data_IF_474547074589
#
_entry.id   IF_474547074589
#
_cell.length_a   1.000
_cell.length_b   1.000
_cell.length_c   1.000
_cell.angle_alpha   90.00
_cell.angle_beta   90.00
_cell.angle_gamma   90.00
#
_symmetry.space_group_name_H-M   'P 1'
#
loop_
_entity.id
_entity.type
_entity.pdbx_description
1 polymer ?
#
# COMPACT_ATOMS: atom_id res chain seq x y z
N UNK A 1 -0.88 -11.61 -12.79
CA UNK A 1 -2.28 -10.20 -12.79
C UNK A 1 -1.82 -9.78 -11.21
N UNK A 2 -1.29 -8.70 -11.30
CA UNK A 2 -1.25 -7.77 -9.78
C UNK A 2 -2.46 -7.06 -9.46
N UNK A 3 -3.89 -7.85 -9.14
CA UNK A 3 -4.79 -7.01 -8.59
C UNK A 3 -4.98 -8.06 -7.76
N UNK A 4 -5.05 -8.05 -6.26
CA UNK A 4 -6.00 -9.04 -5.15
C UNK A 4 -6.57 -8.06 -4.46
N UNK A 5 -8.25 -8.20 -4.97
CA UNK A 5 -8.83 -7.36 -4.07
C UNK A 5 -9.98 -8.54 -3.49
N UNK A 6 -10.72 -8.49 -2.35
CA UNK A 6 -11.85 -9.61 -2.54
C UNK A 6 -13.03 -9.45 -3.51
N UNK A 7 -13.07 -8.60 -4.15
CA UNK A 7 -13.78 -8.48 -5.54
C UNK A 7 -13.43 -9.22 -6.62
N UNK A 8 -12.33 -10.16 -6.99
CA UNK A 8 -11.71 -10.21 -7.60
C UNK A 8 -12.37 -11.60 -8.29
N UNK A 9 -12.79 -11.98 -9.23
CA UNK A 9 -13.30 -13.07 -9.94
C UNK A 9 -12.29 -13.86 -10.36
N UNK A 10 -12.40 -15.52 -10.41
CA UNK A 10 -11.39 -16.51 -10.59
C UNK A 10 -11.91 -17.44 -11.58
N UNK A 11 -11.42 -17.69 -12.86
CA UNK A 11 -11.97 -18.62 -13.88
C UNK A 11 -11.28 -19.95 -13.31
N UNK A 12 -11.72 -20.65 -14.00
CA UNK A 12 -11.19 -22.52 -13.69
C UNK A 12 -10.03 -22.90 -13.77
N UNK A 13 -8.96 -21.83 -14.08
CA UNK A 13 -7.81 -21.90 -14.06
C UNK A 13 -7.04 -22.37 -12.91
N UNK A 14 -7.83 -21.21 -12.05
CA UNK A 14 -7.35 -21.44 -10.87
C UNK A 14 -7.90 -22.38 -9.91
N UNK A 15 -6.74 -23.19 -9.44
CA UNK A 15 -7.06 -24.28 -8.15
C UNK A 15 -6.96 -23.87 -6.86
N UNK A 16 -6.66 -22.17 -6.46
CA UNK A 16 -6.77 -21.82 -5.33
C UNK A 16 -7.79 -20.09 -5.69
N UNK A 17 -8.79 -19.99 -4.88
CA UNK A 17 -9.46 -19.22 -5.04
C UNK A 17 -9.48 -18.24 -3.95
N UNK A 18 -8.96 -18.43 -3.02
CA UNK A 18 -9.03 -17.37 -1.73
C UNK A 18 -8.18 -16.44 -1.63
N UNK A 19 -8.37 -15.20 -2.35
CA UNK A 19 -7.95 -13.82 -2.72
C UNK A 19 -7.06 -13.47 -1.28
N UNK A 20 -7.17 -13.65 -0.19
CA UNK A 20 -6.67 -13.37 1.08
C UNK A 20 -5.42 -14.36 1.15
N UNK A 21 -5.52 -15.92 0.79
CA UNK A 21 -4.33 -16.52 1.07
C UNK A 21 -3.82 -16.40 0.03
N UNK A 22 -4.05 -16.07 -0.87
CA UNK A 22 -2.84 -15.91 -2.49
C UNK A 22 -2.09 -14.46 -2.17
N UNK A 23 -3.26 -13.32 -1.57
CA UNK A 23 -2.35 -12.12 -0.91
C UNK A 23 -1.54 -12.05 0.11
N UNK A 24 -1.34 -12.87 1.25
CA UNK A 24 -0.69 -12.99 2.24
C UNK A 24 0.51 -13.97 1.86
N UNK A 25 0.32 -14.81 1.08
CA UNK A 25 1.31 -15.27 0.22
C UNK A 25 2.58 -14.60 -0.65
N UNK A 26 1.55 -13.66 -1.57
CA UNK A 26 2.41 -12.38 -1.96
C UNK A 26 2.85 -11.87 -1.15
N UNK A 27 2.50 -11.06 -0.32
CA UNK A 27 3.16 -9.96 1.23
C UNK A 27 4.17 -10.65 1.21
N UNK A 28 4.14 -12.23 1.82
CA UNK A 28 5.73 -12.78 2.28
C UNK A 28 6.47 -12.63 1.12
N UNK A 29 6.58 -13.35 -0.32
CA UNK A 29 7.05 -13.70 -1.22
C UNK A 29 7.85 -12.42 -1.18
N UNK A 30 7.15 -10.77 -1.72
CA UNK A 30 7.83 -9.35 -1.70
C UNK A 30 8.60 -9.27 -0.79
N UNK A 31 8.27 -9.45 0.74
CA UNK A 31 9.18 -9.35 1.71
C UNK A 31 10.30 -9.50 1.64
N UNK A 32 10.48 -11.17 1.59
CA UNK A 32 11.80 -12.30 0.88
C UNK A 32 12.61 -11.76 0.19
N UNK A 33 12.24 -10.88 -1.01
CA UNK A 33 13.18 -10.93 -2.12
C UNK A 33 13.07 -9.30 -2.32
N UNK A 34 12.22 -8.51 -1.71
CA UNK A 34 12.90 -7.06 -1.48
C UNK A 34 13.15 -6.30 -0.59
N UNK A 35 14.62 -5.67 -0.54
CA UNK A 35 15.03 -5.22 0.90
C UNK A 35 14.46 -4.76 1.24
N UNK A 36 13.32 -4.49 2.14
CA UNK A 36 12.75 -3.73 2.81
C UNK A 36 12.96 -4.13 4.35
N UNK A 37 13.29 -3.40 5.50
CA UNK A 37 13.42 -3.05 6.64
C UNK A 37 12.12 -3.94 7.64
N UNK A 38 11.97 -4.75 8.35
CA UNK A 38 10.76 -4.91 8.94
C UNK A 38 10.62 -3.73 10.19
N UNK A 39 9.12 -3.44 10.40
CA UNK A 39 8.66 -2.42 11.45
C UNK A 39 8.01 -3.32 12.63
N UNK A 40 8.37 -3.37 13.76
CA UNK A 40 7.88 -3.90 14.70
C UNK A 40 6.48 -3.73 14.92
N UNK A 41 5.96 -2.26 14.52
CA UNK A 41 4.78 -1.48 14.78
C UNK A 41 3.61 -2.44 13.48
N UNK A 42 3.86 -3.10 12.80
CA UNK A 42 3.34 -3.47 11.13
C UNK A 42 3.92 -4.40 10.48
N UNK A 43 3.94 -5.62 10.82
CA UNK A 43 4.11 -6.82 9.83
C UNK A 43 3.92 -6.66 8.55
N UNK A 44 5.08 -6.74 7.26
CA UNK A 44 4.89 -6.36 5.86
C UNK A 44 4.27 -5.22 5.67
N UNK A 45 4.81 -4.30 6.43
CA UNK A 45 4.58 -2.90 5.75
C UNK A 45 5.28 -2.25 4.82
N UNK A 46 4.85 -1.53 3.97
CA UNK A 46 5.65 -1.36 2.19
C UNK A 46 5.79 0.00 2.17
N UNK A 47 4.88 0.99 2.96
CA UNK A 47 4.63 2.25 2.95
C UNK A 47 6.12 3.09 3.68
N UNK A 48 7.03 3.66 3.05
CA UNK A 48 8.12 4.32 4.05
C UNK A 48 8.89 5.68 3.44
N UNK A 49 9.72 6.27 3.82
CA UNK A 49 10.79 7.51 3.95
C UNK A 49 11.81 7.42 3.60
N UNK A 50 12.52 7.39 2.14
CA UNK A 50 13.79 7.18 1.89
C UNK A 50 14.66 8.89 2.05
N UNK A 51 15.40 8.76 2.64
CA UNK A 51 16.14 10.11 3.14
C UNK A 51 17.14 10.21 1.59
N UNK A 52 17.61 11.25 0.83
CA UNK A 52 18.24 11.50 -0.16
C UNK A 52 19.31 12.84 0.26
N UNK A 53 20.40 12.82 1.50
CA UNK A 53 20.58 13.76 2.16
C UNK A 53 19.65 15.20 2.60
N UNK A 54 19.83 16.79 1.96
CA UNK A 54 19.43 17.38 2.49
C UNK A 54 18.36 17.72 1.21
N UNK A 55 18.67 17.42 0.45
CA UNK A 55 18.07 17.75 -1.37
C UNK A 55 16.41 16.87 -1.52
N UNK A 56 16.75 15.44 -1.21
CA UNK A 56 15.10 14.79 -1.38
C UNK A 56 15.08 13.41 -0.34
N UNK A 57 13.66 13.75 -0.25
CA UNK A 57 12.84 12.92 0.53
C UNK A 57 11.66 12.04 -0.39
N UNK A 58 11.47 10.83 -0.66
CA UNK A 58 11.05 10.07 -1.26
C UNK A 58 10.09 8.84 0.04
N UNK A 59 8.50 9.50 -0.88
CA UNK A 59 7.75 8.93 -0.10
C UNK A 59 6.93 7.83 -0.32
N UNK A 60 7.43 6.24 -0.21
CA UNK A 60 6.15 4.94 -0.57
C UNK A 60 4.80 4.95 0.01
N UNK A 61 4.19 4.84 -0.93
CA UNK A 61 3.18 4.71 -0.56
C UNK A 61 2.76 3.21 -0.66
N UNK A 62 1.81 2.68 0.38
CA UNK A 62 1.26 1.54 0.14
C UNK A 62 -0.49 2.00 -0.28
N UNK A 63 -0.62 1.71 -1.78
CA UNK A 63 -1.83 2.40 -2.43
C UNK A 63 -3.14 1.02 -2.50
N UNK A 64 -2.24 -0.16 -1.86
CA UNK A 64 -3.44 -1.35 -2.03
C UNK A 64 -3.74 -2.12 -1.13
N UNK A 65 -3.09 -2.16 0.09
CA UNK A 65 -3.23 -3.06 1.19
C UNK A 65 -5.24 -2.49 2.02
N UNK A 66 -4.92 -1.14 1.64
CA UNK A 66 -6.01 -0.41 2.79
C UNK A 66 -7.03 -0.30 1.59
N UNK A 67 -6.74 -0.51 0.47
CA UNK A 67 -8.01 0.21 -0.60
C UNK A 67 -8.59 -1.07 -0.66
N UNK A 68 -9.56 -0.09 -1.07
CA UNK A 68 -11.59 -0.65 -1.31
C UNK A 68 -11.84 -1.52 -2.18
N UNK A 69 -12.62 -2.36 -2.53
CA UNK A 69 -13.11 -2.97 -3.95
C UNK A 69 -13.02 -2.33 -4.84
N UNK A 70 -12.52 -2.96 -6.24
CA UNK A 70 -12.22 -1.94 -7.03
C UNK A 70 -13.92 -1.89 -7.43
N UNK A 71 -14.59 -1.14 -7.72
CA UNK A 71 -15.88 -0.84 -8.67
C UNK A 71 -15.69 0.27 -10.04
N UNK A 72 -16.31 0.70 -10.08
CA UNK A 72 -16.72 1.94 -11.56
C UNK A 72 -15.62 3.42 -11.13
N UNK A 73 -15.64 3.54 -9.87
CA UNK A 73 -15.12 4.87 -9.01
C UNK A 73 -15.81 5.71 -9.30
N UNK A 74 -17.00 5.86 -9.60
CA UNK A 74 -18.20 6.96 -9.81
C UNK A 74 -19.17 7.32 -8.46
N UNK A 75 -18.55 6.99 -7.17
CA UNK A 75 -18.86 7.31 -5.97
C UNK A 75 -18.65 8.74 -6.13
N UNK A 76 -20.18 9.82 -5.21
CA UNK A 76 -20.37 11.03 -4.99
C UNK A 76 -19.67 11.32 -3.95
N UNK A 77 -20.00 10.09 -2.97
CA UNK A 77 -19.94 10.27 -1.15
C UNK A 77 -19.03 9.50 -0.69
N UNK A 78 -18.16 9.83 0.29
CA UNK A 78 -17.03 8.89 1.08
C UNK A 78 -17.39 7.88 1.53
N UNK A 79 -17.53 6.86 1.69
CA UNK A 79 -17.60 5.30 1.96
C UNK A 79 -16.74 4.30 2.10
N UNK A 80 -17.22 2.70 2.14
CA UNK A 80 -15.90 1.91 2.10
C UNK A 80 -15.21 1.77 0.66
N UNK A 81 -16.27 2.18 -0.25
CA UNK A 81 -15.72 2.22 -1.88
C UNK A 81 -15.07 2.85 -2.16
N UNK A 82 -14.55 3.87 -1.77
CA UNK A 82 -13.61 5.41 -1.58
C UNK A 82 -12.43 4.75 -0.95
N UNK A 83 -12.05 4.04 -0.06
CA UNK A 83 -11.21 3.63 0.80
C UNK A 83 -10.16 3.37 -0.22
N UNK A 84 -8.99 4.52 -0.11
CA UNK A 84 -7.97 4.41 -0.79
C UNK A 84 -6.60 4.46 -0.10
N UNK A 85 -6.41 4.60 0.60
CA UNK A 85 -5.02 4.65 1.81
C UNK A 85 -5.74 4.67 3.38
N UNK A 86 -4.83 3.68 4.04
CA UNK A 86 -5.18 3.36 5.44
C UNK A 86 -4.94 4.80 6.16
N UNK A 87 -5.51 5.08 7.30
CA UNK A 87 -5.48 5.93 8.31
C UNK A 87 -4.41 6.59 9.01
N UNK A 88 -3.60 5.23 9.44
CA UNK A 88 -2.27 4.95 10.10
C UNK A 88 -1.23 5.60 9.06
N UNK A 89 -1.26 5.45 7.85
CA UNK A 89 -0.17 5.74 7.01
C UNK A 89 -0.64 6.78 6.37
N UNK A 90 -2.12 7.79 6.14
CA UNK A 90 -2.29 8.91 6.13
C UNK A 90 -2.02 9.66 7.06
N UNK A 91 -2.08 9.61 8.69
CA UNK A 91 -1.38 10.41 9.79
C UNK A 91 0.08 10.07 9.60
N UNK A 92 0.56 9.07 9.03
CA UNK A 92 2.25 9.01 8.90
C UNK A 92 3.06 9.72 7.86
N UNK A 93 1.95 10.32 6.90
CA UNK A 93 2.53 10.64 5.58
C UNK A 93 2.16 12.30 5.94
N UNK A 94 1.15 12.55 6.64
CA UNK A 94 1.26 14.15 7.16
C UNK A 94 2.12 14.26 8.17
N UNK A 95 2.22 13.30 9.18
CA UNK A 95 3.37 13.82 9.68
C UNK A 95 4.96 13.74 9.34
N UNK A 96 5.09 13.02 8.32
CA UNK A 96 6.63 13.11 7.90
C UNK A 96 6.93 14.21 7.05
N UNK A 97 5.62 14.55 6.20
CA UNK A 97 5.74 15.64 5.39
C UNK A 97 6.22 16.89 5.87
N UNK A 98 4.90 17.29 7.13
CA UNK A 98 5.68 18.45 7.82
C UNK A 98 6.88 18.28 8.48
N UNK A 99 7.26 17.35 8.74
CA UNK A 99 8.90 17.22 9.24
C UNK A 99 10.31 16.91 8.61
N UNK A 100 9.84 17.15 7.03
CA UNK A 100 10.37 16.92 5.89
C UNK A 100 11.04 18.52 5.59
N UNK A 101 12.79 18.70 5.96
CA UNK A 101 13.49 20.27 5.86
C UNK A 101 13.92 19.53 4.28
N UNK A 102 13.64 18.48 3.19
CA UNK A 102 14.36 18.04 2.10
C UNK A 102 13.63 19.23 1.02
N UNK A 103 14.25 19.74 0.02
CA UNK A 103 14.09 20.56 -1.10
C UNK A 103 13.10 20.19 -2.02
N UNK A 104 13.15 18.85 -1.94
CA UNK A 104 12.14 17.83 -2.68
C UNK A 104 11.24 16.72 -1.95
N UNK A 105 10.23 16.86 -2.31
CA UNK A 105 9.38 15.80 -1.60
C UNK A 105 8.32 14.91 -2.50
N UNK A 106 9.17 13.87 -3.00
CA UNK A 106 8.71 13.06 -3.83
C UNK A 106 7.75 11.73 -3.51
N UNK A 107 6.23 12.04 -4.33
CA UNK A 107 5.60 10.85 -3.65
C UNK A 107 5.49 9.56 -4.54
N UNK A 108 5.62 8.11 -4.10
CA UNK A 108 5.62 7.06 -5.14
C UNK A 108 4.82 6.06 -4.94
#
# INVERSE_FOLDING_TARGET
TNNWSDSKQFDERYTEKNVRLLAARAARAFHEFVPIAPIVAEQNRVYRKVAYGPLLDVFFLDMRRYRGPNGDNLETAPGAGTVFLGHDQIEWLKRELLASKATWKVIS
#
